data_IF_368022534491
#
_entry.id   IF_368022534491
#
_cell.length_a   1.000
_cell.length_b   1.000
_cell.length_c   1.000
_cell.angle_alpha   90.00
_cell.angle_beta   90.00
_cell.angle_gamma   90.00
#
_symmetry.space_group_name_H-M   'P 1'
#
loop_
_entity.id
_entity.type
_entity.pdbx_description
1 polymer ?
#
# COMPACT_ATOMS: atom_id res chain seq x y z
N UNK A 1 -20.04 3.49 22.58
CA UNK A 1 -21.54 4.08 22.28
C UNK A 1 -21.47 3.25 20.71
N UNK A 2 -22.76 2.66 21.31
CA UNK A 2 -23.44 1.36 19.95
C UNK A 2 -23.86 2.73 18.98
N UNK A 3 -23.97 1.59 17.48
CA UNK A 3 -24.50 2.53 16.78
C UNK A 3 -25.96 3.25 16.14
N UNK A 4 -27.02 2.59 17.51
CA UNK A 4 -28.27 3.15 16.83
C UNK A 4 -28.01 4.25 18.16
N UNK A 5 -27.46 4.06 18.98
CA UNK A 5 -27.68 5.61 20.10
C UNK A 5 -27.00 6.43 19.19
N UNK A 6 -25.63 6.50 18.44
CA UNK A 6 -25.30 7.34 17.59
C UNK A 6 -25.96 7.92 16.60
N UNK A 7 -26.71 7.44 15.98
CA UNK A 7 -27.93 7.48 15.09
C UNK A 7 -28.73 8.25 15.56
N UNK A 8 -29.70 8.09 16.69
CA UNK A 8 -30.31 8.56 17.81
C UNK A 8 -29.81 9.74 17.80
N UNK A 9 -28.60 9.84 18.33
CA UNK A 9 -28.02 11.57 18.66
C UNK A 9 -28.08 12.23 17.02
N UNK A 10 -27.55 11.59 15.78
CA UNK A 10 -27.41 12.22 14.99
C UNK A 10 -28.81 12.68 14.47
N UNK A 11 -29.91 12.04 14.69
CA UNK A 11 -31.47 12.41 14.24
C UNK A 11 -31.89 13.29 15.12
N UNK A 12 -31.48 13.19 16.39
CA UNK A 12 -32.06 14.36 17.47
C UNK A 12 -31.01 15.75 17.08
N UNK A 13 -30.18 15.79 16.66
CA UNK A 13 -29.61 17.41 16.75
C UNK A 13 -30.24 17.78 14.81
N UNK A 14 -30.67 16.77 13.68
CA UNK A 14 -31.58 17.18 12.80
C UNK A 14 -33.03 17.62 13.14
N UNK A 15 -33.34 16.94 13.76
CA UNK A 15 -34.71 17.37 14.24
C UNK A 15 -34.73 18.59 15.26
N UNK A 16 -33.63 19.24 15.94
CA UNK A 16 -33.43 20.20 16.72
C UNK A 16 -33.13 21.47 15.56
N UNK A 17 -32.47 20.86 14.51
CA UNK A 17 -31.52 22.08 13.53
C UNK A 17 -32.98 22.41 12.53
N UNK A 18 -33.83 21.29 12.33
CA UNK A 18 -34.89 21.98 12.19
C UNK A 18 -35.86 22.49 12.71
N UNK A 19 -36.26 22.44 13.67
CA UNK A 19 -36.75 23.51 14.56
C UNK A 19 -36.55 24.70 14.91
N UNK A 20 -34.81 24.74 15.16
CA UNK A 20 -34.45 25.98 14.63
C UNK A 20 -34.94 27.03 13.61
N UNK A 21 -34.67 26.37 12.32
CA UNK A 21 -34.91 26.97 11.36
C UNK A 21 -36.40 27.78 10.83
N UNK A 22 -36.94 26.37 11.26
CA UNK A 22 -38.53 26.99 11.09
C UNK A 22 -38.79 28.03 12.11
N UNK A 23 -38.39 28.16 13.04
CA UNK A 23 -38.72 29.19 14.11
C UNK A 23 -38.05 30.75 13.69
N UNK A 24 -36.87 30.86 13.31
CA UNK A 24 -36.47 31.87 12.44
C UNK A 24 -37.30 32.64 11.50
N UNK A 25 -37.64 31.42 10.64
CA UNK A 25 -38.90 32.03 9.66
C UNK A 25 -39.99 32.08 10.28
N UNK A 26 -40.73 31.82 11.45
CA UNK A 26 -42.18 32.04 12.21
C UNK A 26 -41.78 33.56 12.68
N UNK A 27 -40.97 33.90 13.54
CA UNK A 27 -41.07 35.19 14.21
C UNK A 27 -40.47 36.38 13.61
N UNK A 28 -40.10 36.20 12.49
CA UNK A 28 -39.87 37.29 11.80
C UNK A 28 -41.00 38.69 10.82
N UNK A 29 -40.93 39.53 11.11
CA UNK A 29 -41.52 40.64 10.03
C UNK A 29 -41.00 39.87 9.04
N UNK A 30 -41.52 39.39 7.74
CA UNK A 30 -41.86 39.26 6.33
C UNK A 30 -39.92 40.06 5.61
N UNK A 31 -39.36 39.69 6.63
CA UNK A 31 -37.46 39.75 5.63
C UNK A 31 -37.13 38.07 6.26
N UNK A 32 -36.29 37.90 4.95
CA UNK A 32 -35.89 36.75 5.31
C UNK A 32 -34.58 36.20 6.56
N UNK A 33 -34.22 34.93 6.70
CA UNK A 33 -33.38 34.86 7.75
C UNK A 33 -31.84 35.65 7.14
N UNK A 34 -31.55 36.18 8.00
CA UNK A 34 -29.89 36.77 7.38
C UNK A 34 -29.04 35.39 6.97
N UNK A 35 -28.92 35.67 5.58
CA UNK A 35 -28.35 34.80 4.61
C UNK A 35 -27.04 34.07 5.25
N UNK A 36 -26.55 34.73 5.90
CA UNK A 36 -25.30 33.84 6.93
C UNK A 36 -25.61 32.65 7.88
N UNK A 37 -26.68 32.76 8.68
CA UNK A 37 -27.66 32.03 9.07
C UNK A 37 -28.54 30.58 8.57
N UNK A 38 -28.87 31.15 7.06
CA UNK A 38 -29.44 29.89 6.24
C UNK A 38 -28.11 29.07 5.61
N UNK A 39 -26.71 30.04 5.24
CA UNK A 39 -25.91 29.38 5.09
C UNK A 39 -24.85 28.21 6.65
N UNK A 40 -24.88 28.82 7.28
CA UNK A 40 -24.45 27.93 8.17
C UNK A 40 -25.28 26.85 8.67
N UNK A 41 -26.47 26.66 8.61
CA UNK A 41 -27.47 26.27 8.99
C UNK A 41 -27.79 24.53 7.73
N UNK A 42 -27.39 25.36 6.58
CA UNK A 42 -27.11 24.19 5.28
C UNK A 42 -25.75 23.58 5.53
N UNK A 43 -25.09 24.33 5.63
CA UNK A 43 -23.50 23.51 6.10
C UNK A 43 -23.61 22.49 7.03
N UNK A 44 -24.37 22.80 8.39
CA UNK A 44 -24.46 21.89 9.33
C UNK A 44 -25.46 20.43 8.79
N UNK A 45 -26.30 20.75 8.24
CA UNK A 45 -27.38 19.88 8.10
C UNK A 45 -26.85 18.57 7.27
N UNK A 46 -25.39 19.28 6.08
CA UNK A 46 -25.08 18.76 5.30
C UNK A 46 -23.78 17.80 6.33
N UNK A 47 -23.16 18.37 7.13
CA UNK A 47 -22.13 17.82 7.92
C UNK A 47 -23.08 16.07 8.57
N UNK A 48 -24.22 16.58 9.15
CA UNK A 48 -24.98 15.81 10.11
C UNK A 48 -25.67 14.65 9.02
N UNK A 49 -25.95 14.80 7.86
CA UNK A 49 -26.45 13.73 6.74
C UNK A 49 -24.90 12.92 6.65
N UNK A 50 -24.15 13.50 6.28
CA UNK A 50 -22.87 12.88 6.37
C UNK A 50 -22.05 11.93 7.43
N UNK A 51 -22.46 12.44 8.17
CA UNK A 51 -22.30 11.68 10.01
C UNK A 51 -23.13 10.26 9.83
N UNK A 52 -24.50 10.73 9.39
CA UNK A 52 -25.03 9.67 9.24
C UNK A 52 -24.96 8.44 8.20
N UNK A 53 -24.70 8.82 7.02
CA UNK A 53 -23.77 7.48 6.00
C UNK A 53 -22.96 7.03 6.97
N UNK A 54 -22.13 7.86 7.26
CA UNK A 54 -21.09 6.85 8.04
C UNK A 54 -21.27 6.18 8.50
N UNK A 55 -22.69 6.25 9.91
CA UNK A 55 -23.06 5.18 11.12
C UNK A 55 -24.11 4.07 9.92
N UNK A 56 -24.37 4.71 9.30
CA UNK A 56 -24.96 3.70 8.41
C UNK A 56 -24.09 2.57 7.52
N UNK A 57 -23.15 2.96 7.04
CA UNK A 57 -22.49 2.25 6.79
C UNK A 57 -21.64 1.42 7.73
N UNK A 58 -21.59 2.37 8.76
CA UNK A 58 -20.86 1.20 10.14
C UNK A 58 -21.90 -0.45 10.38
N UNK A 59 -22.66 0.65 10.40
CA UNK A 59 -24.10 -0.56 11.31
C UNK A 59 -23.94 -1.41 10.13
N UNK A 60 -24.28 -1.21 8.88
CA UNK A 60 -24.48 -2.35 7.58
C UNK A 60 -22.91 -3.61 7.59
N UNK A 61 -21.56 -2.86 7.73
CA UNK A 61 -20.41 -3.67 7.29
C UNK A 61 -20.30 -4.21 9.11
N UNK A 62 -20.97 -4.01 10.16
CA UNK A 62 -21.08 -5.08 11.25
C UNK A 62 -21.64 -6.06 10.81
N UNK A 63 -22.95 -5.71 10.35
CA UNK A 63 -24.30 -7.05 10.34
C UNK A 63 -23.46 -7.83 9.31
N UNK A 64 -22.94 -7.30 8.10
CA UNK A 64 -22.15 -8.64 7.54
C UNK A 64 -21.36 -9.07 7.86
N UNK A 65 -20.36 -8.37 8.76
CA UNK A 65 -19.02 -9.36 9.53
C UNK A 65 -19.93 -10.44 10.51
N UNK A 66 -20.96 -9.96 11.14
CA UNK A 66 -21.45 -10.96 12.22
C UNK A 66 -22.17 -11.97 10.80
N UNK A 67 -22.86 -11.93 10.07
CA UNK A 67 -23.28 -13.12 9.24
C UNK A 67 -22.49 -13.77 8.75
N UNK A 68 -21.58 -13.30 8.37
CA UNK A 68 -19.68 -13.71 7.81
C UNK A 68 -19.09 -15.08 9.28
N UNK A 69 -19.29 -14.65 10.29
CA UNK A 69 -19.17 -15.08 11.56
C UNK A 69 -19.65 -16.34 11.94
N UNK A 70 -21.06 -15.65 11.49
CA UNK A 70 -22.36 -16.43 12.13
C UNK A 70 -22.35 -18.00 11.57
N UNK A 71 -21.95 -17.71 10.24
CA UNK A 71 -22.34 -18.63 9.23
C UNK A 71 -21.33 -19.42 8.49
N UNK A 72 -20.22 -18.36 8.88
CA UNK A 72 -18.62 -19.46 8.42
C UNK A 72 -18.55 -20.26 8.02
N UNK A 73 -18.90 -21.76 9.00
CA UNK A 73 -19.05 -23.36 8.88
C UNK A 73 -19.96 -23.75 7.73
N UNK A 74 -21.05 -23.15 7.54
CA UNK A 74 -21.88 -23.19 6.03
C UNK A 74 -21.04 -22.54 4.88
N UNK A 75 -20.80 -21.61 4.83
CA UNK A 75 -19.88 -20.76 3.84
C UNK A 75 -18.70 -21.84 3.46
N UNK A 76 -18.10 -22.03 4.54
CA UNK A 76 -16.65 -23.27 4.15
C UNK A 76 -17.28 -24.20 3.47
N UNK A 77 -18.46 -25.17 3.90
CA UNK A 77 -19.15 -26.29 3.14
C UNK A 77 -19.65 -25.93 2.09
N UNK A 78 -19.70 -24.96 1.82
CA UNK A 78 -20.09 -24.28 0.29
C UNK A 78 -19.05 -24.27 -0.07
N UNK A 79 -17.78 -23.66 -0.08
CA UNK A 79 -16.93 -23.62 -0.64
C UNK A 79 -15.80 -24.97 -0.90
N UNK A 80 -16.14 -25.77 -0.29
CA UNK A 80 -15.43 -27.36 -0.40
C UNK A 80 -16.35 -27.89 -1.80
N UNK A 81 -17.65 -27.82 -1.64
CA UNK A 81 -18.65 -28.07 -2.50
C UNK A 81 -18.37 -27.65 -4.16
N UNK A 82 -18.10 -26.33 -3.76
CA UNK A 82 -17.34 -25.69 -5.18
C UNK A 82 -16.34 -25.89 -5.31
N UNK A 83 -15.18 -25.75 -5.35
CA UNK A 83 -14.17 -26.08 -5.40
C UNK A 83 -13.04 -27.51 -5.45
N UNK A 84 -14.02 -28.03 -6.73
CA UNK A 84 -13.18 -29.20 -7.18
C UNK A 84 -12.40 -29.15 -8.41
N UNK A 85 -11.54 -28.03 -8.07
CA UNK A 85 -10.21 -27.30 -8.96
C UNK A 85 -9.45 -26.23 -7.88
N UNK A 86 -8.32 -26.50 -7.72
CA UNK A 86 -7.35 -25.75 -6.77
C UNK A 86 -7.28 -24.40 -7.83
N UNK A 87 -8.68 -23.66 -6.89
CA UNK A 87 -8.03 -22.43 -7.96
C UNK A 87 -7.04 -21.69 -6.81
N UNK A 88 -5.96 -20.99 -7.35
CA UNK A 88 -4.67 -20.10 -6.93
C UNK A 88 -5.50 -18.70 -7.01
N UNK A 89 -6.08 -18.61 -5.28
CA UNK A 89 -6.58 -17.92 -5.16
C UNK A 89 -5.69 -17.06 -3.86
N UNK A 90 -5.05 -16.34 -3.60
CA UNK A 90 -4.00 -15.58 -2.51
C UNK A 90 -5.21 -14.73 -1.51
N UNK A 91 -5.88 -15.34 -0.99
CA UNK A 91 -6.17 -15.40 0.20
C UNK A 91 -5.14 -15.90 1.29
N UNK A 92 -4.33 -14.68 1.55
CA UNK A 92 -3.72 -14.98 2.27
C UNK A 92 -4.26 -15.42 4.04
N UNK A 93 -4.01 -16.82 4.32
CA UNK A 93 -4.31 -17.27 5.31
C UNK A 93 -3.50 -15.89 6.18
N UNK A 94 -4.51 -15.38 6.63
CA UNK A 94 -4.70 -14.19 7.28
C UNK A 94 -4.47 -15.01 9.24
N UNK A 95 -3.12 -14.93 10.04
CA UNK A 95 -3.09 -15.30 11.68
C UNK A 95 -4.43 -15.11 12.46
N UNK A 96 -4.64 -15.63 13.29
CA UNK A 96 -5.50 -16.05 14.19
C UNK A 96 -5.79 -14.07 14.61
N UNK A 97 -4.58 -14.00 15.45
CA UNK A 97 -4.40 -13.02 15.97
C UNK A 97 -4.63 -11.52 14.94
N UNK A 98 -4.34 -11.05 14.04
CA UNK A 98 -4.80 -10.43 13.15
C UNK A 98 -6.53 -10.66 12.84
N UNK A 99 -6.94 -11.34 13.14
CA UNK A 99 -7.95 -11.73 12.93
C UNK A 99 -8.78 -10.92 14.05
N UNK A 100 -8.72 -11.52 15.18
CA UNK A 100 -8.82 -11.21 16.12
C UNK A 100 -8.81 -9.15 16.47
N UNK A 101 -7.53 -9.40 16.29
CA UNK A 101 -7.27 -7.58 16.09
C UNK A 101 -8.65 -6.75 15.67
N UNK A 102 -8.63 -7.40 14.02
CA UNK A 102 -9.73 -6.78 12.77
C UNK A 102 -11.46 -6.29 13.71
N UNK A 103 -11.23 -7.78 14.51
CA UNK A 103 -12.87 -8.29 14.87
C UNK A 103 -12.89 -6.86 16.21
N UNK A 104 -11.36 -6.49 17.15
CA UNK A 104 -11.53 -5.68 17.93
C UNK A 104 -11.73 -4.59 17.34
N UNK A 105 -11.14 -3.87 16.19
CA UNK A 105 -11.42 -2.62 15.33
C UNK A 105 -12.54 -2.05 15.03
N UNK A 106 -13.12 -3.29 13.97
CA UNK A 106 -14.07 -2.95 13.41
C UNK A 106 -15.63 -3.84 13.22
N UNK A 107 -15.32 -4.42 14.65
CA UNK A 107 -16.76 -5.36 14.57
C UNK A 107 -17.11 -4.63 16.14
N UNK A 108 -16.22 -5.07 17.35
CA UNK A 108 -17.02 -4.33 18.50
C UNK A 108 -16.90 -3.32 18.44
N UNK A 109 -17.58 -2.27 19.12
CA UNK A 109 -17.48 -0.87 19.92
C UNK A 109 -16.80 -0.71 20.75
N UNK A 110 -15.13 -0.66 20.18
CA UNK A 110 -14.07 0.32 20.88
C UNK A 110 -14.07 0.52 22.12
N UNK A 111 -14.76 -0.26 23.13
CA UNK A 111 -14.70 0.47 24.61
C UNK A 111 -14.01 0.68 25.66
N UNK A 112 -13.09 1.65 24.99
CA UNK A 112 -12.32 2.79 25.87
C UNK A 112 -13.38 3.36 26.85
N UNK A 113 -14.07 3.17 27.81
CA UNK A 113 -15.09 4.21 28.51
C UNK A 113 -13.59 4.81 29.49
N UNK A 114 -13.77 6.15 29.25
CA UNK A 114 -12.89 6.99 29.71
C UNK A 114 -13.40 7.54 30.98
N UNK A 115 -13.64 7.02 31.78
CA UNK A 115 -14.04 8.20 33.06
C UNK A 115 -13.02 9.00 33.80
N UNK A 116 -13.21 10.16 34.02
CA UNK A 116 -12.25 11.22 34.60
C UNK A 116 -12.87 10.90 36.09
N UNK A 117 -11.81 10.51 36.79
CA UNK A 117 -11.21 10.30 37.92
C UNK A 117 -11.75 11.98 39.13
N UNK A 118 -12.95 12.36 39.26
CA UNK A 118 -13.66 13.19 39.87
C UNK A 118 -13.88 12.23 41.41
N UNK A 119 -13.37 12.15 42.26
CA UNK A 119 -13.58 11.80 44.00
C UNK A 119 -14.34 12.66 43.97
N UNK A 120 -15.42 12.44 44.08
CA UNK A 120 -16.54 13.24 45.15
C UNK A 120 -16.98 12.26 45.86
N UNK A 121 -17.15 11.88 47.17
CA UNK A 121 -17.96 11.30 48.19
C UNK A 121 -19.60 11.03 48.03
N UNK A 122 -20.41 10.98 46.72
CA UNK A 122 -21.92 10.74 47.02
C UNK A 122 -22.27 9.59 47.44
N UNK A 123 -23.41 9.30 48.17
CA UNK A 123 -23.91 7.73 48.53
C UNK A 123 -24.94 7.49 47.06
N UNK A 124 -24.21 7.00 46.16
CA UNK A 124 -25.00 5.98 45.04
C UNK A 124 -26.19 5.22 45.51
N UNK A 125 -27.00 5.59 44.77
CA UNK A 125 -28.13 4.37 44.51
C UNK A 125 -27.94 2.93 44.22
N UNK A 126 -28.04 2.24 44.46
CA UNK A 126 -28.33 0.84 44.16
C UNK A 126 -28.32 0.17 42.84
N UNK A 127 -29.14 0.78 42.12
CA UNK A 127 -29.37 1.42 40.75
C UNK A 127 -28.32 1.50 39.85
N UNK A 128 -27.07 2.56 40.21
CA UNK A 128 -26.24 2.97 39.30
C UNK A 128 -25.13 2.00 39.43
N UNK A 129 -24.72 1.26 40.86
CA UNK A 129 -23.80 0.38 40.91
C UNK A 129 -24.11 -0.93 40.15
N UNK A 130 -25.31 -1.19 39.88
CA UNK A 130 -25.26 -1.93 38.88
C UNK A 130 -25.04 -2.01 37.41
N UNK A 131 -24.71 -0.59 37.01
CA UNK A 131 -24.73 -0.12 35.51
C UNK A 131 -23.26 0.16 35.51
N UNK A 132 -22.45 -0.28 36.30
CA UNK A 132 -21.22 -0.39 36.02
C UNK A 132 -20.67 -1.37 35.49
N UNK A 133 -20.61 -1.41 33.86
CA UNK A 133 -20.39 -2.67 32.91
C UNK A 133 -19.24 -2.45 33.63
N UNK A 134 -18.69 -4.20 33.30
CA UNK A 134 -17.35 -4.25 33.70
C UNK A 134 -16.18 -3.61 32.97
N UNK A 135 -15.51 -2.91 33.28
CA UNK A 135 -14.11 -2.10 32.00
C UNK A 135 -13.50 -3.28 31.76
N UNK A 136 -13.54 -4.49 31.09
CA UNK A 136 -12.86 -4.85 30.58
C UNK A 136 -11.39 -4.40 29.56
N UNK A 137 -10.53 -3.90 30.27
CA UNK A 137 -9.35 -3.06 30.01
C UNK A 137 -8.82 -4.44 28.78
N UNK A 138 -8.63 -3.57 28.05
CA UNK A 138 -8.04 -5.04 26.89
C UNK A 138 -6.28 -4.85 27.28
N UNK A 139 -5.81 -6.21 26.94
CA UNK A 139 -4.46 -6.66 27.15
C UNK A 139 -3.44 -5.42 26.86
N UNK A 140 -2.80 -4.99 27.99
CA UNK A 140 -1.47 -3.84 27.04
C UNK A 140 -0.73 -5.08 27.18
N UNK A 141 0.53 -4.57 25.75
CA UNK A 141 1.33 -5.48 25.42
C UNK A 141 2.62 -4.39 25.42
N UNK A 142 3.90 -4.95 25.45
CA UNK A 142 5.29 -4.36 25.93
C UNK A 142 6.02 -4.32 24.25
N UNK A 143 6.08 -2.94 23.74
CA UNK A 143 7.33 -2.84 22.47
C UNK A 143 8.55 -3.32 23.18
N UNK A 144 9.09 -4.36 22.20
CA UNK A 144 10.44 -4.60 22.70
C UNK A 144 11.46 -3.66 21.92
N UNK A 145 11.19 -2.53 21.27
CA UNK A 145 12.46 -1.18 20.75
C UNK A 145 12.09 -0.03 21.97
N UNK A 146 10.94 0.19 22.39
CA UNK A 146 10.91 1.60 23.20
C UNK A 146 10.49 0.92 24.72
N UNK A 147 10.16 -0.19 24.52
CA UNK A 147 9.67 -0.22 26.50
C UNK A 147 8.02 -0.24 27.05
N UNK A 148 7.59 0.62 25.94
CA UNK A 148 6.07 1.02 26.70
C UNK A 148 5.23 0.24 26.23
N UNK A 149 4.15 0.32 27.10
CA UNK A 149 3.23 -0.60 26.79
C UNK A 149 1.77 0.28 25.70
N UNK A 150 1.43 -0.89 24.73
CA UNK A 150 0.16 -0.52 24.00
C UNK A 150 -0.64 -1.23 23.90
N UNK A 151 -2.21 -1.06 24.02
CA UNK A 151 -3.30 -2.43 23.67
C UNK A 151 -2.79 -2.90 22.82
N UNK A 152 -3.58 -4.42 22.80
CA UNK A 152 -2.91 -5.07 21.42
C UNK A 152 -3.52 -4.86 20.27
N UNK A 153 -4.13 -4.48 19.80
CA UNK A 153 -4.59 -3.64 18.70
C UNK A 153 -3.50 -3.29 17.73
N UNK A 154 -2.68 -2.30 18.80
CA UNK A 154 -1.37 -1.05 18.53
C UNK A 154 0.28 -1.58 18.14
N UNK A 155 -0.04 -3.14 18.54
CA UNK A 155 1.47 -3.74 18.70
C UNK A 155 1.06 -5.02 17.37
N UNK A 156 2.72 -5.07 16.72
CA UNK A 156 2.71 -6.14 15.72
C UNK A 156 3.26 -6.91 16.19
N UNK A 157 3.12 -8.38 16.13
CA UNK A 157 3.52 -9.40 16.57
C UNK A 157 5.04 -10.10 15.23
N UNK A 158 6.04 -9.86 15.14
CA UNK A 158 7.11 -10.78 14.44
C UNK A 158 7.09 -12.14 14.45
N UNK A 159 7.35 -12.84 13.56
CA UNK A 159 7.53 -14.21 13.77
C UNK A 159 8.50 -14.98 14.36
N UNK A 160 9.65 -14.07 15.13
CA UNK A 160 10.24 -14.12 16.17
C UNK A 160 9.67 -14.44 17.62
N UNK A 161 7.69 -13.87 17.31
CA UNK A 161 7.39 -13.37 18.94
C UNK A 161 7.94 -12.14 19.71
N UNK A 162 8.78 -11.41 19.06
CA UNK A 162 8.92 -9.89 19.69
C UNK A 162 7.85 -9.02 19.09
N UNK A 163 7.31 -8.34 19.79
CA UNK A 163 5.97 -6.92 20.08
C UNK A 163 6.94 -5.49 19.34
N UNK A 164 6.21 -5.23 18.72
CA UNK A 164 6.64 -3.74 18.35
C UNK A 164 5.23 -2.86 17.94
N UNK A 165 5.45 -1.51 18.63
CA UNK A 165 4.49 -0.62 18.49
C UNK A 165 4.19 -0.12 16.87
N UNK A 166 3.10 0.36 16.72
CA UNK A 166 3.42 0.89 15.13
C UNK A 166 4.32 1.95 14.51
N UNK A 167 4.64 3.01 16.04
CA UNK A 167 6.05 3.87 15.50
C UNK A 167 7.39 2.87 15.60
N UNK A 168 7.81 2.14 16.06
CA UNK A 168 8.95 1.17 16.47
C UNK A 168 9.12 0.31 15.25
N UNK A 169 7.89 -0.24 14.63
CA UNK A 169 7.50 -1.00 13.02
C UNK A 169 8.29 -0.30 12.31
N UNK A 170 7.05 1.57 12.41
CA UNK A 170 6.87 1.83 11.04
C UNK A 170 8.84 2.39 10.71
N UNK A 171 9.56 2.67 11.78
CA UNK A 171 10.85 3.12 11.76
C UNK A 171 12.13 1.86 11.25
N UNK A 172 11.67 0.37 11.41
CA UNK A 172 11.95 -0.55 10.95
C UNK A 172 12.08 -0.74 9.30
N UNK A 173 10.96 -0.74 9.09
CA UNK A 173 10.20 -0.69 7.70
C UNK A 173 10.97 0.62 6.73
N UNK A 174 10.90 1.88 7.36
CA UNK A 174 11.40 3.07 7.02
C UNK A 174 13.16 3.06 6.67
N UNK A 175 13.39 1.98 8.15
CA UNK A 175 15.53 2.20 7.89
C UNK A 175 15.72 1.05 6.51
N UNK A 176 15.20 -0.24 6.70
CA UNK A 176 15.55 -1.02 5.43
C UNK A 176 15.07 -0.45 4.08
N UNK A 177 14.19 0.50 3.87
CA UNK A 177 14.27 1.36 2.62
C UNK A 177 15.13 2.18 2.19
N UNK A 178 16.07 2.86 2.77
CA UNK A 178 17.20 3.65 2.97
C UNK A 178 18.56 2.96 2.79
N UNK A 179 18.99 1.39 3.68
CA UNK A 179 19.85 0.90 3.74
C UNK A 179 19.68 -0.59 3.14
N UNK A 180 20.17 -1.01 1.91
CA UNK A 180 20.42 -2.14 1.44
C UNK A 180 20.36 -3.76 2.43
N UNK A 181 21.66 -2.77 3.44
CA UNK A 181 21.82 -3.97 3.87
C UNK A 181 21.27 -4.96 5.03
N UNK A 182 20.28 -3.79 5.35
CA UNK A 182 18.82 -3.91 6.29
C UNK A 182 17.43 -4.19 5.78
N UNK A 183 17.94 -4.47 4.72
CA UNK A 183 16.51 -4.79 3.93
C UNK A 183 16.60 -6.28 3.68
N UNK A 184 15.41 -7.23 3.54
CA UNK A 184 14.18 -6.78 4.29
C UNK A 184 14.35 -6.66 5.85
N UNK A 185 13.48 -5.65 6.38
CA UNK A 185 13.75 -5.44 7.73
C UNK A 185 13.25 -6.71 8.51
N UNK A 186 14.02 -6.88 9.86
CA UNK A 186 14.38 -8.71 10.21
C UNK A 186 13.99 -7.87 11.58
N UNK A 187 13.65 -8.91 12.44
CA UNK A 187 13.61 -8.76 14.13
C UNK A 187 14.23 -10.62 14.31
N UNK A 188 15.45 -10.63 14.95
CA UNK A 188 16.40 -11.58 15.73
C UNK A 188 16.94 -12.28 14.47
N UNK A 189 17.35 -11.91 12.73
CA UNK A 189 17.55 -12.20 11.81
C UNK A 189 16.29 -12.96 11.31
N UNK A 190 14.80 -12.90 11.59
CA UNK A 190 13.84 -13.14 10.80
C UNK A 190 13.42 -12.01 9.71
N UNK A 191 12.94 -12.62 8.68
CA UNK A 191 12.38 -11.37 7.92
C UNK A 191 11.04 -10.96 8.68
N UNK A 192 10.47 -9.65 8.47
CA UNK A 192 9.60 -9.32 9.33
C UNK A 192 8.32 -9.29 7.93
N UNK A 193 6.75 -9.77 7.84
CA UNK A 193 6.31 -9.67 6.32
C UNK A 193 5.77 -8.79 6.07
N UNK A 194 5.47 -7.95 5.22
CA UNK A 194 4.65 -6.62 5.38
C UNK A 194 3.34 -7.01 5.64
N UNK A 195 2.84 -8.23 4.51
CA UNK A 195 1.32 -7.91 4.53
C UNK A 195 0.76 -7.81 5.52
N UNK A 196 0.82 -9.27 6.81
CA UNK A 196 0.44 -9.07 8.12
C UNK A 196 0.59 -7.97 9.14
N UNK A 197 1.46 -6.83 8.81
CA UNK A 197 1.49 -6.13 9.42
C UNK A 197 1.33 -4.63 8.58
N UNK A 198 0.52 -4.93 7.61
CA UNK A 198 0.25 -3.45 6.76
C UNK A 198 -0.60 -2.80 7.29
N UNK A 199 -1.64 -3.23 8.82
CA UNK A 199 -2.59 -2.64 9.44
C UNK A 199 -1.76 -1.49 10.23
N UNK A 200 -0.60 -1.72 10.67
CA UNK A 200 0.47 -0.96 11.39
C UNK A 200 0.89 -0.12 10.63
N UNK A 201 1.35 -0.28 9.56
CA UNK A 201 2.09 1.17 8.29
C UNK A 201 1.12 1.66 7.90
N UNK A 202 1.82 3.22 7.48
CA UNK A 202 1.19 4.10 6.52
C UNK A 202 0.56 3.28 5.30
N UNK A 203 -0.38 4.08 4.32
CA UNK A 203 -0.23 3.54 2.78
C UNK A 203 1.30 3.86 2.08
N UNK A 204 1.12 5.46 2.44
CA UNK A 204 2.81 6.06 2.15
C UNK A 204 3.70 4.95 2.23
N UNK A 205 4.08 4.54 3.37
CA UNK A 205 5.49 4.10 3.92
C UNK A 205 4.99 2.42 2.92
N UNK A 206 4.07 1.75 3.18
CA UNK A 206 3.91 0.62 2.55
C UNK A 206 4.31 0.61 1.40
N UNK A 207 3.68 1.73 0.32
CA UNK A 207 4.05 1.61 -1.46
C UNK A 207 5.25 2.15 -1.26
N UNK A 208 5.62 2.84 -0.74
CA UNK A 208 7.46 3.38 -0.62
C UNK A 208 8.32 1.87 -0.46
N UNK A 209 8.14 1.06 0.35
CA UNK A 209 8.79 -0.24 0.50
C UNK A 209 8.71 -1.75 -0.16
N UNK A 210 7.25 -1.60 -0.89
CA UNK A 210 6.98 -1.76 -2.53
C UNK A 210 7.82 -1.76 -3.45
N UNK A 211 8.09 -0.38 -3.25
CA UNK A 211 8.93 0.72 -4.55
C UNK A 211 9.99 -0.08 -4.50
N UNK A 212 10.79 -0.52 -3.05
CA UNK A 212 11.93 -0.47 -2.67
C UNK A 212 12.44 -1.75 -2.78
N UNK A 213 11.13 -2.73 -2.63
CA UNK A 213 11.22 -4.32 -2.51
C UNK A 213 11.56 -4.52 -4.30
N UNK A 214 11.29 -3.99 -4.94
CA UNK A 214 11.61 -4.18 -6.43
C UNK A 214 12.69 -3.72 -6.86
N UNK A 215 13.06 -2.48 -6.93
CA UNK A 215 14.34 -2.00 -6.85
C UNK A 215 15.27 -3.19 -6.32
N UNK A 216 15.65 -3.38 -5.15
CA UNK A 216 16.53 -4.25 -4.28
C UNK A 216 16.46 -5.59 -4.88
N UNK A 217 15.19 -6.22 -4.76
CA UNK A 217 15.29 -7.77 -5.50
C UNK A 217 16.19 -7.93 -7.12
N UNK A 218 16.20 -6.84 -7.70
CA UNK A 218 16.23 -6.76 -9.02
C UNK A 218 18.24 -6.62 -8.95
N UNK A 219 18.75 -7.47 -9.56
CA UNK A 219 20.19 -7.74 -9.76
C UNK A 219 21.14 -6.48 -10.71
N UNK A 220 20.42 -6.82 -11.86
CA UNK A 220 20.83 -5.60 -12.65
C UNK A 220 19.51 -4.03 -13.02
N UNK A 221 19.97 -3.41 -11.99
CA UNK A 221 18.99 -2.36 -11.23
C UNK A 221 19.38 -1.14 -12.62
N UNK A 222 18.30 -0.55 -13.14
CA UNK A 222 18.84 0.66 -14.22
C UNK A 222 18.01 1.93 -13.31
N UNK A 223 19.15 3.22 -13.37
CA UNK A 223 18.60 4.19 -12.82
C UNK A 223 19.03 5.16 -13.87
N UNK A 224 17.40 6.03 -13.97
CA UNK A 224 17.95 7.16 -14.90
C UNK A 224 19.18 8.08 -14.76
N UNK A 225 19.44 8.42 -16.12
CA UNK A 225 21.13 8.83 -15.98
C UNK A 225 21.27 10.37 -15.55
N UNK A 226 19.98 11.14 -15.46
CA UNK A 226 19.91 12.31 -15.20
C UNK A 226 20.11 11.87 -13.63
N UNK A 227 21.53 13.13 -13.34
CA UNK A 227 21.68 13.07 -11.97
C UNK A 227 20.66 13.99 -11.27
N UNK A 228 19.61 15.01 -11.81
CA UNK A 228 18.80 15.39 -11.17
C UNK A 228 17.74 14.38 -10.82
N UNK A 229 17.32 13.29 -11.45
CA UNK A 229 16.16 12.71 -11.88
C UNK A 229 16.45 11.20 -10.50
N UNK A 230 17.40 10.56 -11.29
CA UNK A 230 18.27 9.24 -10.82
C UNK A 230 17.51 8.46 -10.33
N UNK A 231 16.13 8.51 -10.37
CA UNK A 231 14.80 7.75 -10.55
C UNK A 231 14.96 6.04 -11.18
N UNK A 232 14.91 4.98 -10.30
CA UNK A 232 14.97 3.46 -10.50
C UNK A 232 14.20 3.52 -11.88
N UNK A 233 14.38 2.74 -12.83
CA UNK A 233 13.45 2.45 -13.81
C UNK A 233 13.19 0.91 -13.80
N UNK A 234 11.64 0.22 -13.82
CA UNK A 234 11.64 -0.89 -13.63
C UNK A 234 11.68 -1.80 -15.10
N UNK A 235 11.70 -2.92 -14.94
CA UNK A 235 11.65 -3.96 -16.04
C UNK A 235 10.61 -3.49 -17.22
N UNK A 236 9.83 -3.05 -16.88
CA UNK A 236 8.45 -3.22 -17.38
C UNK A 236 8.80 -1.94 -18.78
N UNK A 237 9.69 -0.91 -18.02
CA UNK A 237 9.96 0.52 -19.29
C UNK A 237 11.29 0.10 -19.46
N UNK A 238 12.28 -1.09 -19.72
CA UNK A 238 12.91 -1.52 -20.07
C UNK A 238 12.50 -2.31 -22.00
N UNK A 239 13.16 -1.36 -22.68
CA UNK A 239 13.34 -2.28 -24.20
C UNK A 239 14.21 -3.18 -24.07
N UNK A 240 13.75 -4.62 -23.70
CA UNK A 240 14.91 -5.88 -24.37
C UNK A 240 15.52 -5.66 -26.01
N UNK A 241 14.92 -5.30 -26.48
CA UNK A 241 15.55 -5.41 -28.41
C UNK A 241 16.46 -4.26 -28.28
N UNK A 242 16.06 -2.79 -27.78
CA UNK A 242 17.44 -1.68 -28.15
C UNK A 242 18.02 -1.41 -27.01
N UNK A 243 17.88 -2.23 -25.73
CA UNK A 243 18.30 -2.51 -24.20
C UNK A 243 18.44 -0.72 -24.27
N UNK A 244 17.41 -0.12 -24.37
CA UNK A 244 17.05 1.25 -23.70
C UNK A 244 15.92 1.49 -22.53
N UNK A 245 16.39 1.78 -21.75
CA UNK A 245 15.33 2.06 -20.01
C UNK A 245 14.58 3.35 -20.33
N UNK A 246 13.53 3.57 -20.10
CA UNK A 246 12.02 4.79 -20.36
C UNK A 246 12.12 5.33 -18.76
N UNK A 247 12.56 6.34 -18.26
CA UNK A 247 12.25 6.98 -17.19
C UNK A 247 11.08 7.26 -16.96
N UNK A 248 10.19 6.80 -15.48
CA UNK A 248 8.68 6.77 -15.33
C UNK A 248 8.62 8.31 -15.11
N UNK A 249 9.46 9.04 -14.60
CA UNK A 249 9.40 10.34 -14.06
C UNK A 249 9.50 11.51 -15.00
N UNK A 250 10.80 11.51 -15.42
CA UNK A 250 11.27 12.59 -16.41
C UNK A 250 11.37 12.31 -17.96
N UNK A 251 10.59 11.44 -18.41
CA UNK A 251 10.68 10.44 -19.80
C UNK A 251 12.20 9.92 -20.43
N UNK A 252 13.01 10.77 -20.05
CA UNK A 252 14.49 10.62 -19.87
C UNK A 252 14.78 9.05 -20.69
N UNK A 253 15.68 8.47 -21.55
CA UNK A 253 16.18 7.55 -22.39
C UNK A 253 17.30 7.05 -21.20
N UNK A 254 17.60 6.12 -21.30
CA UNK A 254 19.33 5.88 -20.47
C UNK A 254 19.45 4.00 -21.19
N UNK A 255 20.85 4.16 -21.65
CA UNK A 255 21.24 3.33 -22.12
C UNK A 255 21.14 2.09 -21.00
N UNK A 256 20.70 0.26 -21.04
CA UNK A 256 21.14 -0.25 -19.74
C UNK A 256 22.14 -1.10 -19.78
N UNK A 257 22.99 -1.04 -20.80
CA UNK A 257 24.31 -1.51 -20.53
C UNK A 257 25.36 -0.49 -20.09
N UNK A 258 25.24 0.41 -20.53
CA UNK A 258 26.19 1.68 -20.06
C UNK A 258 26.07 2.83 -19.05
N UNK A 259 24.66 2.36 -18.49
CA UNK A 259 23.74 3.09 -18.01
C UNK A 259 23.73 5.03 -18.01
N UNK A 260 24.33 5.13 -19.06
CA UNK A 260 24.67 6.61 -19.36
C UNK A 260 23.60 7.10 -20.24
N UNK A 261 23.57 8.08 -20.75
CA UNK A 261 22.75 8.64 -21.94
C UNK A 261 22.33 7.60 -22.99
N UNK A 262 21.33 7.83 -23.87
CA UNK A 262 21.27 7.17 -25.39
C UNK A 262 22.20 7.07 -26.40
N UNK A 263 22.48 6.11 -26.87
CA UNK A 263 23.68 6.25 -27.69
C UNK A 263 23.16 5.46 -29.46
N UNK A 264 23.29 5.97 -30.71
CA UNK A 264 23.14 5.47 -31.83
C UNK A 264 23.57 4.29 -32.27
N UNK A 265 23.30 3.01 -32.19
CA UNK A 265 23.72 1.66 -32.14
C UNK A 265 24.42 0.59 -31.52
N UNK A 266 25.08 0.16 -31.26
CA UNK A 266 25.87 -0.56 -30.06
C UNK A 266 26.42 0.62 -28.96
N UNK A 267 26.62 -0.08 -28.16
CA UNK A 267 27.37 0.37 -27.27
C UNK A 267 28.74 0.15 -26.74
N UNK A 268 29.36 1.34 -26.65
CA UNK A 268 31.25 1.09 -27.00
C UNK A 268 31.61 0.48 -25.50
N UNK A 269 30.59 0.16 -24.61
CA UNK A 269 30.99 -0.37 -22.80
C UNK A 269 29.81 -1.47 -22.73
N UNK A 270 29.77 -2.03 -23.92
CA UNK A 270 29.53 -3.73 -24.19
C UNK A 270 30.66 -4.56 -23.85
N UNK A 271 30.41 -5.52 -22.82
CA UNK A 271 31.34 -6.27 -22.55
C UNK A 271 31.48 -7.29 -23.22
N UNK A 272 30.45 -7.98 -23.93
CA UNK A 272 30.21 -9.20 -24.60
C UNK A 272 30.41 -8.62 -26.49
N UNK A 273 29.91 -7.02 -26.61
CA UNK A 273 30.82 -6.74 -27.80
C UNK A 273 32.44 -6.84 -27.79
N UNK A 274 32.85 -6.32 -27.33
CA UNK A 274 34.24 -5.56 -26.86
C UNK A 274 34.77 -6.90 -27.49
N UNK A 275 34.19 -8.14 -26.62
CA UNK A 275 35.17 -9.79 -26.58
C UNK A 275 34.86 -10.08 -27.89
N UNK A 276 33.92 -9.65 -28.62
CA UNK A 276 33.81 -10.42 -30.05
C UNK A 276 34.60 -9.55 -31.17
N UNK A 277 34.98 -8.24 -30.32
CA UNK A 277 35.19 -7.38 -31.47
C UNK A 277 37.28 -7.53 -31.49
N UNK A 278 37.56 -7.92 -30.17
CA UNK A 278 38.58 -8.59 -29.77
C UNK A 278 38.98 -9.97 -30.70
N UNK A 279 37.93 -10.50 -30.57
CA UNK A 279 38.40 -12.04 -31.19
C UNK A 279 38.01 -11.79 -32.85
N UNK A 280 37.15 -10.73 -33.46
CA UNK A 280 37.11 -10.72 -34.76
C UNK A 280 38.98 -9.72 -35.04
N UNK A 281 39.00 -9.36 -34.59
CA UNK A 281 40.57 -8.63 -34.76
C UNK A 281 41.90 -9.62 -34.64
N UNK A 282 41.75 -10.55 -34.07
CA UNK A 282 42.63 -11.68 -33.75
C UNK A 282 42.41 -12.58 -34.87
N UNK A 283 41.14 -12.72 -35.90
CA UNK A 283 41.29 -13.60 -36.24
C UNK A 283 41.34 -13.06 -37.77
N UNK A 284 41.12 -11.62 -38.02
CA UNK A 284 41.25 -10.80 -39.28
C UNK A 284 39.72 -10.76 -40.12
N UNK A 285 39.15 -10.85 -39.02
CA UNK A 285 37.66 -10.54 -39.25
C UNK A 285 36.83 -9.11 -39.41
N UNK A 286 36.20 -8.49 -39.87
CA UNK A 286 36.29 -7.11 -39.97
C UNK A 286 34.49 -6.34 -40.07
N UNK A 287 34.43 -5.28 -40.01
CA UNK A 287 32.76 -5.21 -39.57
C UNK A 287 32.57 -4.58 -40.95
N UNK A 288 31.41 -4.80 -41.66
CA UNK A 288 31.03 -4.12 -42.44
C UNK A 288 30.02 -2.50 -42.02
N UNK A 289 30.42 -1.86 -42.65
CA UNK A 289 30.00 -0.24 -42.41
C UNK A 289 29.34 0.14 -41.97
N UNK A 290 28.04 -0.84 -43.05
CA UNK A 290 26.22 -0.52 -42.87
C UNK A 290 25.67 -1.36 -42.21
N UNK A 291 26.02 -2.07 -42.06
CA UNK A 291 25.24 -2.99 -41.32
C UNK A 291 26.16 -3.65 -39.54
N UNK A 292 27.29 -3.29 -39.83
CA UNK A 292 27.70 -3.46 -38.36
C UNK A 292 28.17 -5.11 -37.88
N UNK A 293 27.55 -5.95 -38.56
CA UNK A 293 27.79 -7.66 -38.96
C UNK A 293 29.46 -7.90 -39.13
N UNK A 294 30.08 -8.71 -38.47
CA UNK A 294 31.48 -9.33 -38.48
C UNK A 294 31.23 -10.05 -39.92
N UNK A 295 32.57 -10.23 -40.56
CA UNK A 295 32.71 -11.21 -41.97
C UNK A 295 34.27 -11.18 -41.61
N UNK A 296 34.51 -11.95 -42.42
CA UNK A 296 35.81 -12.95 -42.36
C UNK A 296 35.50 -12.15 -44.13
N UNK A 297 36.91 -11.88 -44.05
CA UNK A 297 37.76 -11.73 -45.70
C UNK A 297 38.18 -13.07 -46.09
N UNK A 298 37.90 -13.63 -46.75
CA UNK A 298 38.78 -14.89 -47.70
C UNK A 298 39.99 -14.88 -48.89
N UNK A 299 40.24 -13.51 -49.13
CA UNK A 299 41.17 -13.26 -50.25
C UNK A 299 40.21 -12.41 -51.73
N UNK A 300 40.36 -11.21 -51.78
CA UNK A 300 40.29 -10.93 -53.38
C UNK A 300 40.36 -9.27 -52.88
N UNK A 301 39.64 -8.55 -54.59
CA UNK A 301 39.36 -7.15 -54.73
C UNK A 301 38.82 -6.47 -52.93
N UNK A 302 39.49 -4.92 -52.74
CA UNK A 302 39.06 -4.78 -51.63
C UNK A 302 37.25 -3.94 -52.10
N UNK A 303 37.15 -4.22 -52.85
CA UNK A 303 35.60 -3.35 -52.79
C UNK A 303 34.85 -4.18 -52.45
N UNK A 304 34.19 -3.95 -50.91
CA UNK A 304 33.45 -4.48 -50.32
C UNK A 304 31.91 -3.90 -51.22
N UNK A 305 31.21 -4.46 -52.47
CA UNK A 305 29.93 -4.50 -52.38
C UNK A 305 28.92 -5.19 -50.99
N UNK A 306 28.16 -4.21 -51.10
CA UNK A 306 26.95 -4.38 -50.37
C UNK A 306 26.07 -5.69 -50.57
N UNK A 307 26.24 -6.65 -50.35
CA UNK A 307 25.53 -8.00 -50.78
C UNK A 307 24.12 -7.70 -50.29
N UNK A 308 22.93 -7.83 -51.30
CA UNK A 308 21.39 -7.25 -51.72
C UNK A 308 20.81 -8.72 -49.72
N UNK A 309 20.24 -7.96 -49.59
CA UNK A 309 19.29 -8.38 -48.56
C UNK A 309 18.74 -9.68 -48.72
N UNK A 310 18.40 -10.76 -47.95
CA UNK A 310 17.90 -11.88 -48.54
C UNK A 310 16.23 -11.51 -48.11
N UNK A 311 15.26 -11.64 -48.99
CA UNK A 311 13.77 -11.61 -48.49
C UNK A 311 13.22 -11.89 -47.09
N UNK A 312 12.40 -11.54 -46.85
CA UNK A 312 11.91 -12.10 -45.50
C UNK A 312 11.43 -13.87 -45.70
N UNK A 313 11.32 -14.47 -44.77
CA UNK A 313 10.87 -15.49 -44.59
C UNK A 313 9.29 -15.51 -45.00
N UNK A 314 8.76 -16.17 -45.96
CA UNK A 314 7.38 -16.36 -46.37
C UNK A 314 6.88 -17.17 -45.27
N UNK A 315 5.86 -16.36 -44.86
CA UNK A 315 5.22 -17.13 -43.42
C UNK A 315 4.27 -18.26 -44.84
N UNK A 316 4.32 -19.49 -44.43
CA UNK A 316 3.75 -20.50 -44.32
C UNK A 316 2.69 -20.79 -43.48
#
# INVERSE_FOLDING_TARGET
MDTDTLALIVQLQLDDLEAITAGVIGKGRATEAPEDIQIAAELFRAELVAQAAVISDKAFSQSIANAVIKDGGLIMECLAAENRQPAESSITNLDDELIDKLKTLYVTDGEELKLEDSDVPHSESSSWAASRQEVVRRPQRECTSCGDQYDFTNVARCPCSHEYCRECLAKLFEGSTVDESSFPPSCCGQPIPLDPNRIFLSPELVGRFKAKRLEFEMPNRTYCHDPKCSTFVPLQFIDEKTSIAICVRCRKKTCTTCKGEPHGGDCPQDPGLQEVLALAAKEGWQRCYSCRRIVEFKGGCYHMSKSPRPPPPQSQ
#
